data_IF_230724854045
#
_entry.id   IF_230724854045
#
_cell.length_a   1.000
_cell.length_b   1.000
_cell.length_c   1.000
_cell.angle_alpha   90.00
_cell.angle_beta   90.00
_cell.angle_gamma   90.00
#
_symmetry.space_group_name_H-M   'P 1'
#
loop_
_entity.id
_entity.type
_entity.pdbx_description
1 polymer ?
#
# COMPACT_ATOMS: atom_id res chain seq x y z
N UNK A 1 -26.93 5.12 0.12
CA UNK A 1 -26.60 5.57 1.50
C UNK A 1 -26.18 4.70 2.05
N UNK A 2 -24.74 5.10 3.13
CA UNK A 2 -24.04 4.27 4.38
C UNK A 2 -24.77 3.76 5.15
N UNK A 3 -25.20 2.78 4.81
CA UNK A 3 -26.00 2.02 6.38
C UNK A 3 -25.59 2.65 7.92
N UNK A 4 -26.43 3.21 8.54
CA UNK A 4 -26.21 3.83 9.48
C UNK A 4 -25.97 2.83 11.11
N UNK A 5 -26.55 1.71 10.67
CA UNK A 5 -25.81 0.42 11.40
C UNK A 5 -25.60 -0.62 11.14
N UNK A 6 -24.64 -1.21 11.12
CA UNK A 6 -23.48 -2.31 10.56
C UNK A 6 -23.17 -2.58 12.45
N UNK A 7 -23.94 -2.10 13.16
CA UNK A 7 -23.64 -3.01 14.51
C UNK A 7 -24.00 -4.53 14.78
N UNK A 8 -23.82 -5.47 14.07
CA UNK A 8 -24.69 -6.96 13.97
C UNK A 8 -24.91 -7.15 12.53
N UNK A 9 -24.28 -6.58 11.41
CA UNK A 9 -24.76 -6.53 10.06
C UNK A 9 -23.40 -6.28 9.26
N UNK A 10 -22.90 -7.48 9.49
CA UNK A 10 -21.46 -7.15 8.57
C UNK A 10 -21.91 -7.67 7.09
N UNK A 11 -21.85 -6.71 6.15
CA UNK A 11 -22.28 -6.87 4.83
C UNK A 11 -20.79 -6.80 3.77
N UNK A 12 -20.76 -7.86 3.16
CA UNK A 12 -19.42 -7.70 1.80
C UNK A 12 -20.02 -6.36 1.10
N UNK A 13 -19.08 -5.53 0.71
CA UNK A 13 -19.53 -4.54 -0.52
C UNK A 13 -18.82 -4.60 -1.32
N UNK A 14 -19.34 -3.79 -2.30
CA UNK A 14 -18.36 -3.38 -3.74
C UNK A 14 -17.41 -2.21 -3.69
N UNK A 15 -16.05 -2.83 -3.67
CA UNK A 15 -15.18 -1.35 -3.70
C UNK A 15 -14.74 -0.46 -5.23
N UNK A 16 -15.36 0.33 -5.49
CA UNK A 16 -14.50 0.81 -5.98
C UNK A 16 -13.32 1.11 -6.52
N UNK A 17 -12.21 0.96 -5.45
CA UNK A 17 -10.85 0.56 -5.52
C UNK A 17 -10.13 -0.79 -6.40
N UNK A 18 -10.95 -1.68 -6.69
CA UNK A 18 -10.85 -2.37 -7.64
C UNK A 18 -10.96 -2.11 -9.24
N UNK A 19 -11.74 -1.19 -9.89
CA UNK A 19 -11.51 -0.22 -10.78
C UNK A 19 -10.88 0.83 -10.62
N UNK A 20 -10.32 1.43 -10.30
CA UNK A 20 -9.55 1.99 -10.01
C UNK A 20 -8.29 1.64 -10.23
N UNK A 21 -7.64 0.66 -9.30
CA UNK A 21 -6.58 0.35 -9.27
C UNK A 21 -6.28 -0.34 -10.56
N UNK A 22 -7.03 -1.18 -11.54
CA UNK A 22 -6.97 -1.87 -12.41
C UNK A 22 -6.91 -1.11 -13.75
N UNK A 23 -7.29 0.28 -13.36
CA UNK A 23 -7.01 1.63 -14.46
C UNK A 23 -5.82 1.85 -14.16
N UNK A 24 -5.07 2.08 -13.06
CA UNK A 24 -4.07 2.44 -13.10
C UNK A 24 -2.58 1.75 -12.75
N UNK A 25 -3.07 0.06 -12.90
CA UNK A 25 -1.76 -0.95 -12.87
C UNK A 25 -2.20 -1.71 -13.78
N UNK A 26 -2.33 -1.56 -15.15
CA UNK A 26 -3.12 -2.37 -16.02
C UNK A 26 -2.47 -4.19 -16.32
N UNK A 27 -1.16 -3.76 -15.96
CA UNK A 27 -0.51 -4.99 -15.94
C UNK A 27 -0.62 -5.38 -14.54
N UNK A 28 -1.62 -5.52 -13.58
CA UNK A 28 -1.65 -6.43 -12.33
C UNK A 28 -2.29 -7.25 -12.82
N UNK A 29 -2.71 -8.80 -12.47
CA UNK A 29 -3.16 -9.52 -13.07
C UNK A 29 -3.73 -9.96 -11.75
N UNK A 30 -4.83 -10.35 -11.54
CA UNK A 30 -5.64 -11.27 -10.17
C UNK A 30 -5.98 -10.05 -9.60
N UNK A 31 -6.04 -8.29 -9.70
CA UNK A 31 -6.15 -7.94 -8.53
C UNK A 31 -7.73 -8.41 -8.40
N UNK A 32 -7.72 -8.05 -7.12
CA UNK A 32 -9.53 -8.49 -6.04
C UNK A 32 -9.39 -8.26 -5.35
N UNK A 33 -10.36 -7.41 -4.58
CA UNK A 33 -10.73 -6.43 -3.27
C UNK A 33 -12.01 -6.88 -3.20
N UNK A 34 -12.23 -6.69 -1.62
CA UNK A 34 -13.25 -7.44 -0.86
C UNK A 34 -13.37 -6.50 0.19
N UNK A 35 -14.79 -5.70 0.65
CA UNK A 35 -14.84 -4.31 1.16
C UNK A 35 -15.86 -5.06 2.38
N UNK A 36 -15.52 -4.89 3.54
CA UNK A 36 -16.30 -4.92 4.68
C UNK A 36 -16.98 -3.66 5.20
N UNK A 37 -18.04 -3.37 5.26
CA UNK A 37 -18.86 -2.02 5.65
C UNK A 37 -19.00 -2.62 6.94
N UNK A 38 -18.79 -1.57 7.87
CA UNK A 38 -19.40 -1.86 9.75
C UNK A 38 -19.26 -0.19 10.28
N UNK A 39 -19.62 -0.26 11.38
CA UNK A 39 -19.60 1.18 12.10
C UNK A 39 -18.45 1.16 12.84
N UNK A 40 -17.83 2.17 11.93
CA UNK A 40 -15.89 2.37 12.68
C UNK A 40 -16.33 4.10 12.65
N UNK A 41 -15.59 4.70 13.83
CA UNK A 41 -14.87 6.20 13.06
C UNK A 41 -13.80 5.52 12.79
N UNK A 42 -13.65 6.53 11.67
CA UNK A 42 -12.18 6.58 10.58
C UNK A 42 -10.92 6.54 11.47
N UNK A 43 -9.95 6.27 10.81
CA UNK A 43 -9.50 5.31 9.79
C UNK A 43 -10.60 3.85 9.10
N UNK A 44 -10.58 3.42 8.31
CA UNK A 44 -10.52 1.62 7.77
C UNK A 44 -9.78 0.91 8.22
N UNK A 45 -9.35 -0.56 8.29
CA UNK A 45 -9.03 -1.12 8.44
C UNK A 45 -8.53 -2.11 6.97
N UNK A 46 -7.39 -2.04 6.23
CA UNK A 46 -7.19 -3.06 5.56
C UNK A 46 -6.49 -3.78 5.54
N UNK A 47 -6.42 -4.75 5.21
CA UNK A 47 -5.59 -6.02 4.79
C UNK A 47 -4.75 -6.27 3.13
N UNK A 48 -3.61 -5.98 2.64
CA UNK A 48 -3.56 -5.88 2.01
C UNK A 48 -2.53 -7.77 1.55
N UNK A 49 -2.91 -8.04 0.35
CA UNK A 49 -1.61 -9.41 0.10
C UNK A 49 -1.38 -9.26 -1.15
N UNK A 50 0.04 -9.41 -1.45
CA UNK A 50 0.42 -9.05 -2.60
C UNK A 50 1.62 -10.63 -3.19
N UNK A 51 1.51 -10.63 -4.53
CA UNK A 51 2.59 -11.41 -4.34
C UNK A 51 3.41 -10.73 -5.75
N UNK A 52 5.00 -11.11 -5.71
CA UNK A 52 6.03 -9.96 -6.79
C UNK A 52 7.22 -11.32 -6.85
N UNK A 53 7.85 -10.82 -8.03
CA UNK A 53 8.61 -11.59 -8.25
C UNK A 53 10.30 -10.37 -8.34
N UNK A 54 10.82 -11.26 -7.08
CA UNK A 54 11.95 -10.46 -6.83
C UNK A 54 12.88 -11.69 -7.26
N UNK A 55 14.04 -10.62 -8.38
CA UNK A 55 15.05 -10.99 -9.29
C UNK A 55 16.25 -10.90 -7.86
N UNK A 56 17.07 -12.15 -7.61
CA UNK A 56 18.28 -12.94 -6.68
C UNK A 56 19.33 -11.90 -6.85
N UNK A 57 19.59 -10.19 -6.80
CA UNK A 57 20.98 -9.30 -7.41
C UNK A 57 22.02 -10.18 -5.97
N UNK A 58 23.00 -10.88 -6.59
CA UNK A 58 24.14 -11.54 -5.66
C UNK A 58 23.40 -12.54 -5.20
N UNK A 59 22.88 -13.10 -5.10
CA UNK A 59 21.94 -14.49 -4.40
C UNK A 59 21.48 -13.80 -3.19
N UNK A 60 21.25 -12.36 -3.07
CA UNK A 60 20.94 -12.06 -1.73
C UNK A 60 19.35 -12.35 -1.21
N UNK A 61 18.72 -13.01 -0.63
CA UNK A 61 17.36 -13.54 -0.24
C UNK A 61 17.17 -12.17 0.39
N UNK A 62 15.44 -11.38 -0.08
CA UNK A 62 14.90 -10.92 0.86
C UNK A 62 14.25 -11.27 2.12
N UNK A 63 14.07 -10.79 3.42
CA UNK A 63 13.91 -10.92 4.57
C UNK A 63 12.66 -10.21 4.99
N UNK A 64 12.08 -10.41 6.16
CA UNK A 64 11.18 -9.53 6.66
C UNK A 64 11.42 -7.95 7.09
N UNK A 65 12.58 -8.28 7.59
CA UNK A 65 13.40 -7.29 8.11
C UNK A 65 13.89 -6.30 7.03
N UNK A 66 14.61 -6.04 6.19
CA UNK A 66 14.26 -5.54 4.74
C UNK A 66 12.89 -4.80 4.36
N UNK A 67 12.10 -5.57 4.15
CA UNK A 67 10.55 -4.74 4.54
C UNK A 67 10.17 -3.89 5.49
N UNK A 68 10.08 -4.13 6.66
CA UNK A 68 10.13 -3.47 7.62
C UNK A 68 10.93 -1.98 6.98
N UNK A 69 12.28 -2.39 7.11
CA UNK A 69 12.74 -0.99 6.63
C UNK A 69 12.62 -0.26 6.02
N UNK A 70 12.07 -1.02 4.52
CA UNK A 70 11.72 -0.49 3.08
C UNK A 70 10.44 0.68 3.75
N UNK A 71 9.56 0.12 4.62
CA UNK A 71 8.58 0.74 5.02
C UNK A 71 8.94 2.01 6.15
N UNK A 72 9.99 1.96 6.82
CA UNK A 72 10.30 2.92 7.62
C UNK A 72 11.43 4.28 6.65
N UNK A 73 12.02 3.78 5.42
CA UNK A 73 12.90 4.75 4.86
C UNK A 73 11.38 5.34 4.06
N UNK A 74 10.26 4.36 3.37
CA UNK A 74 9.50 5.44 2.97
C UNK A 74 8.12 5.76 3.22
N UNK A 75 8.01 5.83 4.84
CA UNK A 75 7.42 6.58 5.74
C UNK A 75 8.38 7.97 5.85
N UNK A 76 9.23 7.99 5.85
CA UNK A 76 10.52 9.43 6.61
C UNK A 76 10.34 10.04 5.20
N UNK A 77 10.46 9.40 3.93
CA UNK A 77 10.22 10.48 2.55
C UNK A 77 9.26 10.70 2.35
N UNK A 78 7.69 10.08 2.23
CA UNK A 78 6.79 10.55 2.24
C UNK A 78 5.95 10.92 3.60
N UNK A 79 5.61 11.45 4.22
CA UNK A 79 5.43 11.41 5.65
C UNK A 79 3.77 11.36 5.74
N UNK A 80 3.28 12.36 4.82
CA UNK A 80 1.80 12.25 4.53
C UNK A 80 1.50 11.62 3.40
N UNK A 81 2.16 10.31 2.73
CA UNK A 81 1.20 9.02 2.49
C UNK A 81 1.25 8.05 3.52
N UNK A 82 2.25 7.78 3.90
CA UNK A 82 2.57 6.95 5.00
C UNK A 82 3.11 6.91 6.24
N UNK A 83 2.36 6.37 6.81
CA UNK A 83 3.59 6.36 8.32
C UNK A 83 3.27 5.13 9.15
N UNK A 84 4.34 4.75 9.98
CA UNK A 84 4.42 3.02 10.58
C UNK A 84 4.40 3.35 11.87
N UNK A 85 3.80 1.96 12.49
CA UNK A 85 3.53 1.93 14.03
C UNK A 85 3.79 0.48 14.17
N UNK A 86 4.77 -0.05 15.23
CA UNK A 86 5.02 -0.91 15.76
C UNK A 86 3.67 -1.19 16.84
N UNK A 87 3.05 -0.52 17.10
CA UNK A 87 1.47 -0.64 17.88
C UNK A 87 0.60 -1.20 17.13
N UNK A 88 -0.38 -2.14 17.79
CA UNK A 88 -1.46 -2.57 16.87
C UNK A 88 -2.72 -2.00 18.21
N UNK A 89 -2.85 -1.04 18.17
CA UNK A 89 -3.92 -0.43 18.54
C UNK A 89 -5.00 -0.24 18.13
N UNK A 90 -6.53 0.16 18.83
CA UNK A 90 -7.88 0.22 18.14
C UNK A 90 -7.64 1.49 16.67
N UNK A 91 -8.69 1.58 15.73
CA UNK A 91 -8.61 2.68 15.07
C UNK A 91 -9.11 4.43 15.23
N UNK A 92 -9.64 4.25 16.59
CA UNK A 92 -9.66 5.54 17.39
C UNK A 92 -7.92 5.85 17.55
N UNK A 93 -7.32 5.20 18.05
CA UNK A 93 -5.59 5.73 18.36
C UNK A 93 -5.18 6.62 17.27
N UNK A 94 -5.65 6.30 15.97
CA UNK A 94 -4.92 6.78 14.33
C UNK A 94 -5.87 7.89 13.53
N UNK A 95 -7.17 8.16 14.75
CA UNK A 95 -7.92 9.64 14.02
C UNK A 95 -6.90 10.42 13.94
N UNK A 96 -6.43 10.60 14.17
CA UNK A 96 -5.70 12.40 13.71
C UNK A 96 -4.68 12.12 13.41
N UNK A 97 -4.20 11.09 13.10
CA UNK A 97 -2.69 10.70 12.59
C UNK A 97 -2.77 11.64 10.80
N UNK A 98 -2.06 12.73 10.74
CA UNK A 98 -1.88 13.16 9.19
C UNK A 98 -1.07 12.34 7.78
N UNK A 99 -1.28 10.92 7.79
CA UNK A 99 -0.63 10.56 6.61
C UNK A 99 -2.17 9.68 6.67
N UNK A 100 -2.29 9.40 4.84
CA UNK A 100 -2.94 8.55 4.76
C UNK A 100 -3.37 7.21 4.80
N UNK A 101 -1.83 6.70 5.36
CA UNK A 101 -2.01 4.99 6.24
C UNK A 101 -1.38 4.76 6.78
N UNK A 102 -1.33 4.62 8.33
CA UNK A 102 -0.96 3.88 9.18
C UNK A 102 -0.67 2.41 8.77
N UNK A 103 0.84 1.74 8.69
CA UNK A 103 0.89 0.41 8.57
C UNK A 103 1.85 -0.18 9.74
N UNK A 104 1.27 -1.34 10.39
CA UNK A 104 1.88 -1.77 11.45
C UNK A 104 2.75 -2.78 10.73
N UNK A 105 4.00 -2.37 11.86
CA UNK A 105 5.65 -3.09 11.19
C UNK A 105 6.07 -4.17 12.27
N UNK A 106 5.57 -4.15 13.08
CA UNK A 106 5.59 -5.30 14.15
C UNK A 106 5.68 -6.82 13.34
N UNK A 107 6.11 -7.58 13.27
CA UNK A 107 6.29 -9.02 12.18
C UNK A 107 4.99 -9.54 12.46
N UNK A 108 4.29 -9.83 13.61
CA UNK A 108 3.23 -10.48 13.65
C UNK A 108 2.02 -9.94 13.11
N UNK A 109 2.69 -8.69 12.30
CA UNK A 109 1.30 -8.18 11.10
C UNK A 109 1.86 -7.99 10.14
N UNK A 110 2.73 -8.73 9.94
CA UNK A 110 3.74 -8.67 8.71
C UNK A 110 3.96 -9.99 8.44
N UNK A 111 2.92 -10.44 7.51
CA UNK A 111 3.55 -11.93 6.81
C UNK A 111 4.08 -11.61 5.95
N UNK A 112 5.52 -12.38 5.88
CA UNK A 112 6.62 -12.99 4.77
C UNK A 112 7.14 -13.93 4.29
N UNK A 113 6.30 -14.32 2.96
CA UNK A 113 6.60 -15.53 2.26
C UNK A 113 7.48 -15.77 1.04
N UNK A 114 9.04 -15.76 1.38
CA UNK A 114 10.12 -16.24 0.26
C UNK A 114 10.28 -17.13 -0.82
N UNK A 115 9.92 -18.55 -0.03
CA UNK A 115 9.59 -19.64 -0.12
C UNK A 115 8.27 -20.52 -1.76
N UNK A 116 7.65 -19.18 -2.20
CA UNK A 116 6.65 -19.63 -3.09
C UNK A 116 6.77 -20.13 -4.04
N UNK A 117 7.75 -19.97 -4.76
CA UNK A 117 8.55 -20.72 -5.50
C UNK A 117 9.94 -20.15 -5.98
N UNK A 118 11.03 -21.18 -6.33
CA UNK A 118 12.23 -20.92 -7.03
C UNK A 118 12.38 -21.00 -8.22
N UNK A 119 11.86 -19.92 -9.61
CA UNK A 119 12.30 -20.27 -11.17
C UNK A 119 13.30 -19.95 -11.34
N UNK A 120 14.16 -21.51 -11.70
CA UNK A 120 15.15 -21.11 -12.62
C UNK A 120 15.36 -21.27 -13.83
N UNK A 121 15.07 -19.90 -14.56
CA UNK A 121 15.21 -19.88 -15.64
C UNK A 121 16.44 -20.22 -16.42
N UNK A 122 16.51 -20.75 -17.51
CA UNK A 122 17.35 -21.05 -18.31
C UNK A 122 18.99 -20.29 -18.55
N UNK A 123 18.61 -19.08 -18.11
CA UNK A 123 19.28 -17.97 -18.44
C UNK A 123 20.22 -17.73 -17.09
N UNK A 124 20.48 -18.27 -16.16
CA UNK A 124 21.08 -18.22 -14.67
C UNK A 124 20.47 -16.89 -13.65
N UNK A 125 19.60 -16.82 -13.82
CA UNK A 125 18.73 -15.87 -13.00
C UNK A 125 17.21 -16.60 -12.27
N UNK A 126 18.16 -16.77 -11.03
CA UNK A 126 17.77 -17.26 -10.06
C UNK A 126 16.36 -15.96 -10.02
N UNK A 127 15.16 -16.31 -9.66
CA UNK A 127 13.84 -15.62 -9.22
C UNK A 127 13.03 -16.12 -8.30
N UNK A 128 12.71 -15.72 -7.17
CA UNK A 128 11.74 -16.43 -6.04
C UNK A 128 10.50 -15.96 -6.46
N UNK A 129 9.46 -16.15 -6.35
CA UNK A 129 7.94 -15.96 -5.77
C UNK A 129 8.03 -15.21 -4.59
N UNK A 130 7.44 -13.88 -3.91
CA UNK A 130 7.48 -13.44 -2.77
C UNK A 130 5.62 -12.96 -2.27
N UNK A 131 5.29 -13.45 -0.73
CA UNK A 131 3.79 -12.93 -0.69
C UNK A 131 4.70 -12.18 0.44
N UNK A 132 3.66 -11.14 0.39
CA UNK A 132 3.69 -10.39 1.84
C UNK A 132 2.35 -9.75 1.96
N UNK A 133 1.52 -10.26 3.34
CA UNK A 133 0.41 -9.53 3.51
C UNK A 133 0.68 -8.10 4.52
N UNK A 134 0.32 -7.08 4.40
CA UNK A 134 0.67 -6.15 5.53
C UNK A 134 -0.85 -5.78 5.84
N UNK A 135 -0.85 -4.26 6.96
CA UNK A 135 -1.91 -4.83 7.67
C UNK A 135 -1.99 -2.78 8.11
N UNK A 136 -3.03 -2.26 7.69
CA UNK A 136 -2.74 -0.52 7.56
C UNK A 136 -4.22 -0.59 8.22
N UNK A 137 -3.93 0.71 9.04
CA UNK A 137 -4.88 2.19 9.00
C UNK A 137 -5.35 2.72 7.64
N UNK A 138 -6.20 3.35 7.03
CA UNK A 138 -6.33 4.32 5.93
C UNK A 138 -7.50 4.93 5.99
N UNK A 139 -7.17 6.37 6.40
CA UNK A 139 -7.94 7.42 5.99
C UNK A 139 -8.35 7.89 4.33
N UNK A 140 -10.28 7.21 4.56
CA UNK A 140 -10.60 7.77 3.29
C UNK A 140 -11.25 9.23 2.96
N UNK A 141 -10.96 10.01 4.07
CA UNK A 141 -11.58 11.41 3.62
C UNK A 141 -9.67 12.02 3.42
N UNK A 142 -9.48 12.27 4.41
CA UNK A 142 -8.06 13.96 4.89
C UNK A 142 -7.04 12.40 4.08
N UNK A 143 -6.67 11.51 4.00
CA UNK A 143 -5.78 10.82 3.32
C UNK A 143 -5.19 10.90 2.30
N UNK A 144 -7.25 10.12 1.08
CA UNK A 144 -7.22 10.21 -0.05
C UNK A 144 -7.22 12.29 -0.60
N UNK A 145 -7.83 12.77 0.13
CA UNK A 145 -7.77 14.51 -0.23
C UNK A 145 -5.69 14.55 -0.79
N UNK A 146 -5.36 14.55 0.41
CA UNK A 146 -3.40 14.63 0.45
C UNK A 146 -3.24 13.71 -0.46
N UNK A 147 -3.35 12.63 -0.62
CA UNK A 147 -2.87 11.74 -1.81
C UNK A 147 -3.33 12.61 -3.14
N UNK A 148 -4.16 12.86 -3.23
CA UNK A 148 -4.50 13.73 -4.30
C UNK A 148 -4.15 15.13 -4.67
N UNK A 149 -3.83 15.83 -3.38
CA UNK A 149 -2.98 17.01 -3.71
C UNK A 149 -1.16 17.03 -3.92
N UNK A 150 -0.83 15.64 -3.12
CA UNK A 150 0.27 14.82 -3.58
C UNK A 150 0.92 15.04 -4.74
N UNK A 151 -0.27 14.15 -5.57
CA UNK A 151 -0.41 14.28 -7.14
C UNK A 151 -0.24 15.10 -7.95
N UNK A 152 -1.26 15.79 -7.66
CA UNK A 152 -1.60 16.58 -8.84
C UNK A 152 0.06 18.26 -8.53
N UNK A 153 0.20 18.00 -6.99
CA UNK A 153 1.70 19.07 -6.78
C UNK A 153 3.13 18.30 -7.55
N UNK A 154 2.64 17.17 -7.70
CA UNK A 154 4.12 16.06 -8.83
C UNK A 154 3.84 16.33 -10.05
N UNK A 155 2.55 16.42 -10.70
CA UNK A 155 2.22 16.58 -12.29
C UNK A 155 2.67 17.59 -12.68
N UNK A 156 2.00 19.27 -11.73
CA UNK A 156 2.62 20.35 -12.17
C UNK A 156 4.25 20.62 -11.78
N UNK A 157 5.09 20.07 -10.96
CA UNK A 157 6.24 20.30 -11.16
C UNK A 157 7.31 19.48 -12.14
N UNK A 158 6.75 18.76 -12.30
CA UNK A 158 7.39 17.82 -13.91
C UNK A 158 6.52 18.56 -15.16
N UNK A 159 5.57 18.98 -15.45
CA UNK A 159 4.99 20.20 -16.46
C UNK A 159 6.44 21.61 -16.32
N UNK A 160 6.46 22.18 -15.02
CA UNK A 160 7.22 23.50 -14.59
C UNK A 160 8.94 22.86 -15.16
N UNK A 161 8.89 21.71 -15.01
CA UNK A 161 10.55 20.98 -15.43
C UNK A 161 10.37 20.86 -17.19
N UNK A 162 9.87 19.90 -17.56
CA UNK A 162 9.35 20.49 -19.15
C UNK A 162 9.40 21.51 -19.77
N UNK A 163 8.97 22.89 -19.30
CA UNK A 163 8.99 23.94 -20.20
C UNK A 163 10.50 24.27 -19.78
N UNK A 164 11.32 24.64 -18.62
CA UNK A 164 12.56 25.09 -18.36
C UNK A 164 13.33 24.00 -19.32
N UNK A 165 13.38 23.15 -20.06
CA UNK A 165 14.21 22.14 -21.10
C UNK A 165 14.05 22.74 -22.44
N UNK A 166 12.65 23.20 -22.58
CA UNK A 166 12.15 23.45 -24.23
C UNK A 166 12.48 25.04 -24.31
N UNK A 167 13.14 25.75 -22.97
CA UNK A 167 13.66 27.26 -23.25
C UNK A 167 15.24 27.16 -23.49
N UNK A 168 15.70 26.14 -24.09
CA UNK A 168 17.28 25.85 -24.50
C UNK A 168 17.47 24.74 -25.44
N UNK A 169 16.49 25.16 -26.50
CA UNK A 169 16.36 24.03 -28.06
C UNK A 169 16.21 25.49 -29.23
#
# INVERSE_FOLDING_TARGET
>A
PREQDARNNLRPGFSQANISMKKLFPNIHNLNTISLRTLVTPPGYQICRFYFHYQLKNKKRLYVDDLIESFKLTSRKYPNILSVTENSLGSRAYEKTESSAVTLIDKQYIHFNNNLFLNTNSNNKESQICEIITQSFVHNTKGYCRSVLNTLQQVLNTKKNLKKINYWI
#
